data_IF_025856961435
#
_entry.id   IF_025856961435
#
_cell.length_a   1.000
_cell.length_b   1.000
_cell.length_c   1.000
_cell.angle_alpha   90.00
_cell.angle_beta   90.00
_cell.angle_gamma   90.00
#
_symmetry.space_group_name_H-M   'P 1'
#
loop_
_entity.id
_entity.type
_entity.pdbx_description
1 polymer ?
#
# COMPACT_ATOMS: atom_id res chain seq x y z
N UNK A 1 -10.00 11.24 20.37
CA UNK A 1 -10.35 10.90 19.08
C UNK A 1 -9.76 10.82 17.72
N UNK A 2 -9.01 11.80 17.71
CA UNK A 2 -8.64 12.15 16.43
C UNK A 2 -7.13 11.37 16.06
N UNK A 3 -6.35 10.29 17.56
CA UNK A 3 -4.96 10.42 17.11
C UNK A 3 -5.49 8.33 16.39
N UNK A 4 -6.68 7.94 17.51
CA UNK A 4 -7.07 6.26 16.64
C UNK A 4 -7.41 6.33 15.15
N UNK A 5 -7.99 7.46 14.76
CA UNK A 5 -7.95 7.18 13.23
C UNK A 5 -6.64 7.85 12.75
N UNK A 6 -5.99 8.44 13.29
CA UNK A 6 -4.75 9.23 12.34
C UNK A 6 -3.94 7.62 11.93
N UNK A 7 -3.59 6.52 13.27
CA UNK A 7 -3.18 5.56 13.65
C UNK A 7 -3.79 4.32 12.45
N UNK A 8 -5.00 4.18 12.42
CA UNK A 8 -5.47 3.17 11.63
C UNK A 8 -5.33 4.02 9.97
N UNK A 9 -5.64 4.98 9.66
CA UNK A 9 -5.09 5.63 8.34
C UNK A 9 -4.14 5.46 7.79
N UNK A 10 -2.79 5.31 8.58
CA UNK A 10 -1.14 5.36 8.79
C UNK A 10 -1.41 3.93 8.38
N UNK A 11 -1.92 2.90 9.27
CA UNK A 11 -1.64 1.30 9.29
C UNK A 11 -1.95 0.96 8.00
N UNK A 12 -3.22 1.46 7.51
CA UNK A 12 -3.86 1.14 6.06
C UNK A 12 -2.93 1.36 4.96
N UNK A 13 -2.64 3.05 4.76
CA UNK A 13 -1.66 3.17 3.91
C UNK A 13 -0.41 2.50 3.90
N UNK A 14 0.01 2.33 4.92
CA UNK A 14 1.48 1.41 5.63
C UNK A 14 1.40 -0.14 4.71
N UNK A 15 0.33 -0.88 5.12
CA UNK A 15 -0.08 -2.61 4.41
C UNK A 15 -0.28 -1.74 2.94
N UNK A 16 -0.82 -0.91 2.40
CA UNK A 16 -0.65 -0.80 0.93
C UNK A 16 0.42 -0.85 0.38
N UNK A 17 1.45 0.09 0.84
CA UNK A 17 2.93 0.14 0.60
C UNK A 17 3.40 -1.06 0.64
N UNK A 18 3.18 -1.89 1.54
CA UNK A 18 4.14 -2.80 2.18
C UNK A 18 3.36 -4.16 0.67
N UNK A 19 2.16 -4.37 0.65
CA UNK A 19 1.78 -4.89 -0.74
C UNK A 19 2.70 -4.27 -1.77
N UNK A 20 2.63 -3.30 -2.27
CA UNK A 20 2.94 -2.76 -3.49
C UNK A 20 4.64 -3.02 -3.62
N UNK A 21 5.61 -2.88 -2.97
CA UNK A 21 6.72 -3.10 -2.40
C UNK A 21 6.89 -4.56 -2.66
N UNK A 22 6.44 -5.35 -2.52
CA UNK A 22 6.35 -7.33 -1.97
C UNK A 22 5.75 -7.38 -3.26
N UNK A 23 5.34 -7.09 -4.42
CA UNK A 23 5.00 -6.98 -5.57
C UNK A 23 5.29 -6.75 -6.90
N UNK A 24 6.86 -5.68 -6.59
CA UNK A 24 7.62 -5.26 -7.26
C UNK A 24 7.17 -4.14 -8.02
N UNK A 25 6.18 -3.38 -7.22
CA UNK A 25 6.20 -1.63 -7.81
C UNK A 25 7.17 -0.55 -7.83
N UNK A 26 7.02 0.15 -8.65
CA UNK A 26 8.47 1.45 -8.60
C UNK A 26 8.24 2.00 -6.86
N UNK A 27 8.92 2.84 -6.92
CA UNK A 27 9.18 3.58 -5.17
C UNK A 27 8.09 4.36 -5.33
N UNK A 28 8.91 5.62 -5.91
CA UNK A 28 7.48 6.55 -6.30
C UNK A 28 6.40 6.26 -5.92
N UNK A 29 5.71 5.11 -7.26
CA UNK A 29 4.27 4.84 -7.33
C UNK A 29 4.24 4.33 -5.89
N UNK A 30 4.87 3.43 -5.17
CA UNK A 30 4.59 3.72 -3.43
C UNK A 30 4.13 4.65 -2.90
N UNK A 31 5.30 5.24 -2.63
CA UNK A 31 5.49 6.71 -2.34
C UNK A 31 3.73 7.45 -2.60
N UNK A 32 3.58 7.94 -3.46
CA UNK A 32 2.56 8.13 -4.22
C UNK A 32 0.87 7.63 -3.50
N UNK A 33 1.31 6.47 -3.69
CA UNK A 33 -0.46 5.30 -3.19
C UNK A 33 -0.15 5.52 -1.46
N UNK A 34 0.87 6.14 -0.69
CA UNK A 34 1.04 6.07 0.99
C UNK A 34 0.34 7.17 1.29
N UNK A 35 0.98 8.23 0.46
CA UNK A 35 0.42 9.48 0.79
C UNK A 35 -0.78 10.06 0.12
N UNK A 36 -1.39 9.30 -1.22
CA UNK A 36 -2.78 9.72 -1.61
C UNK A 36 -3.51 8.93 0.09
N UNK A 37 -3.42 7.61 -0.17
CA UNK A 37 -4.11 6.96 1.15
C UNK A 37 -4.21 7.83 2.52
N UNK A 38 -3.67 8.54 3.27
CA UNK A 38 -3.33 8.88 4.70
C UNK A 38 -4.05 10.02 4.34
N UNK A 39 -3.72 10.72 3.14
CA UNK A 39 -4.64 12.18 2.73
C UNK A 39 -5.75 12.06 2.94
N UNK A 40 -6.54 10.70 2.01
CA UNK A 40 -7.65 10.90 1.99
C UNK A 40 -8.58 10.71 3.43
N UNK A 41 -7.68 9.74 4.04
CA UNK A 41 -8.12 9.84 5.54
C UNK A 41 -8.13 10.43 6.80
N UNK A 42 -7.34 12.26 5.97
CA UNK A 42 -7.46 12.95 6.74
C UNK A 42 -6.12 13.32 7.63
N UNK A 43 -5.17 12.32 7.16
CA UNK A 43 -3.61 12.54 7.64
C UNK A 43 -2.93 13.91 6.15
N UNK A 44 -2.58 14.91 6.98
CA UNK A 44 -2.19 16.10 6.50
C UNK A 44 -0.49 16.43 6.57
N UNK A 45 0.27 15.70 7.81
CA UNK A 45 1.24 15.96 8.28
C UNK A 45 1.88 14.87 8.27
N UNK A 46 2.13 13.73 6.97
CA UNK A 46 2.95 12.59 6.82
C UNK A 46 4.28 12.64 6.10
N UNK A 47 5.40 12.07 6.71
CA UNK A 47 6.68 11.69 5.82
C UNK A 47 6.87 10.93 5.99
N UNK A 48 6.56 10.13 4.85
CA UNK A 48 6.95 8.42 4.10
C UNK A 48 8.25 8.36 3.32
N UNK A 49 9.24 7.44 4.20
CA UNK A 49 10.59 7.33 3.22
C UNK A 49 10.55 5.69 2.85
N UNK A 50 10.60 5.51 1.47
CA UNK A 50 10.44 4.09 1.04
C UNK A 50 11.52 3.75 0.56
N UNK A 51 12.56 2.62 1.49
CA UNK A 51 13.65 2.24 0.41
C UNK A 51 13.22 0.62 0.10
N UNK A 52 14.02 0.25 -1.36
CA UNK A 52 13.75 -1.12 -2.10
C UNK A 52 13.97 -1.96 -1.36
N UNK A 53 14.31 -2.22 -0.09
CA UNK A 53 14.72 -3.14 0.44
C UNK A 53 14.32 -2.66 1.90
N UNK A 54 13.46 -1.76 2.75
CA UNK A 54 12.99 -1.25 3.69
C UNK A 54 11.90 -0.05 3.89
N UNK A 55 10.50 -0.45 4.43
CA UNK A 55 9.86 0.31 4.57
C UNK A 55 10.09 1.44 5.96
N UNK A 56 9.98 2.77 5.82
CA UNK A 56 10.16 3.59 6.84
C UNK A 56 8.98 4.17 7.26
N UNK A 57 8.53 4.20 8.52
CA UNK A 57 7.37 4.68 8.87
C UNK A 57 7.19 5.98 10.16
N UNK A 58 7.19 6.83 9.75
CA UNK A 58 7.83 7.90 11.08
C UNK A 58 5.98 8.89 11.38
N UNK A 59 5.50 8.54 12.30
CA UNK A 59 4.30 9.34 12.87
C UNK A 59 4.26 10.43 13.58
N UNK A 60 4.47 11.17 13.80
CA UNK A 60 4.62 12.47 14.90
C UNK A 60 3.98 13.73 14.80
N UNK A 61 3.09 13.82 16.31
CA UNK A 61 2.56 14.95 16.72
C UNK A 61 3.00 15.97 17.66
N UNK A 62 3.17 16.93 18.02
CA UNK A 62 4.06 17.95 19.21
C UNK A 62 3.80 17.37 20.29
N UNK A 63 3.21 16.22 21.02
CA UNK A 63 2.48 15.79 21.88
C UNK A 63 3.60 14.16 22.46
N UNK A 64 3.77 13.74 21.49
CA UNK A 64 3.76 11.92 21.95
C UNK A 64 4.93 11.41 20.98
N UNK A 65 5.33 10.17 21.72
CA UNK A 65 6.76 9.99 21.18
C UNK A 65 6.46 9.26 19.92
N UNK A 66 7.93 9.55 19.23
CA UNK A 66 8.14 9.10 17.87
C UNK A 66 7.88 7.33 17.90
N UNK A 67 7.00 7.07 16.97
CA UNK A 67 6.92 5.67 16.38
C UNK A 67 7.36 5.45 15.12
N UNK A 68 8.51 4.87 15.45
CA UNK A 68 9.38 4.22 14.15
C UNK A 68 9.09 2.61 13.97
N UNK A 69 8.65 2.16 12.91
CA UNK A 69 8.35 0.64 12.61
C UNK A 69 9.10 0.21 11.29
N UNK A 70 10.15 -0.85 11.64
CA UNK A 70 11.45 -1.36 10.57
C UNK A 70 10.85 -2.64 9.90
N UNK A 71 10.86 -3.10 8.74
CA UNK A 71 10.55 -4.49 8.20
C UNK A 71 11.23 -4.61 6.94
N UNK A 72 11.88 -5.41 6.65
CA UNK A 72 12.96 -6.29 5.75
C UNK A 72 11.88 -6.54 4.58
N UNK A 73 11.67 -6.31 3.58
CA UNK A 73 10.80 -6.87 2.59
C UNK A 73 11.98 -7.47 1.06
N UNK A 74 11.58 -8.76 1.11
CA UNK A 74 12.61 -9.27 -0.39
C UNK A 74 11.60 -9.53 -1.21
N UNK A 75 12.22 -8.69 -2.54
CA UNK A 75 11.93 -8.48 -3.62
C UNK A 75 11.43 -10.24 -4.49
N UNK A 76 10.31 -9.94 -4.35
CA UNK A 76 9.58 -11.09 -5.15
C UNK A 76 9.38 -11.11 -6.52
N UNK A 77 8.73 -12.00 -7.15
CA UNK A 77 8.25 -12.14 -9.14
C UNK A 77 7.40 -11.03 -8.93
N UNK A 78 7.61 -9.80 -10.31
CA UNK A 78 6.81 -9.11 -10.13
C UNK A 78 5.03 -9.44 -10.09
N UNK A 79 3.94 -9.07 -9.08
CA UNK A 79 3.02 -9.70 -9.04
C UNK A 79 1.57 -8.24 -9.09
N UNK A 80 2.36 -7.90 -10.97
CA UNK A 80 1.05 -6.94 -11.63
C UNK A 80 -0.38 -6.93 -11.35
N UNK A 81 -1.19 -7.95 -10.59
CA UNK A 81 -2.40 -8.36 -10.73
C UNK A 81 -2.04 -7.86 -8.87
N UNK A 82 -1.80 -7.57 -8.22
CA UNK A 82 -1.38 -6.85 -6.75
C UNK A 82 -1.40 -5.57 -6.55
N UNK A 83 -0.77 -4.88 -7.61
CA UNK A 83 -0.60 -4.02 -8.53
C UNK A 83 -1.33 -3.19 -8.36
N UNK A 84 -2.25 -3.78 -9.62
CA UNK A 84 -3.34 -2.76 -9.99
C UNK A 84 -4.30 -3.34 -8.93
N UNK A 85 -5.07 -4.06 -8.34
CA UNK A 85 -5.44 -4.03 -7.23
C UNK A 85 -5.39 -2.54 -6.22
N UNK A 86 -4.57 -2.90 -5.95
CA UNK A 86 -4.06 -2.09 -4.68
C UNK A 86 -4.47 -0.60 -5.31
N UNK A 87 -3.86 -0.26 -6.35
CA UNK A 87 -3.95 1.43 -7.27
C UNK A 87 -5.51 1.20 -7.40
N UNK A 88 -6.42 0.50 -7.68
CA UNK A 88 -7.78 0.62 -7.76
C UNK A 88 -8.52 0.94 -6.11
N UNK A 89 -7.76 0.56 -5.35
CA UNK A 89 -8.61 0.14 -4.26
C UNK A 89 -7.92 1.86 -3.79
N UNK A 90 -6.84 2.62 -3.64
CA UNK A 90 -6.47 3.89 -3.46
C UNK A 90 -7.07 4.89 -4.16
N UNK A 91 -7.83 4.77 -5.07
CA UNK A 91 -8.77 5.51 -6.23
C UNK A 91 -10.33 5.61 -5.36
N UNK A 92 -10.36 4.40 -5.25
CA UNK A 92 -11.73 4.26 -3.97
C UNK A 92 -11.87 5.06 -3.03
N UNK A 93 -10.21 4.74 -2.13
CA UNK A 93 -10.46 5.07 -0.55
C UNK A 93 -10.44 7.03 -1.12
N UNK A 94 -9.70 7.54 -1.90
CA UNK A 94 -10.25 9.09 -2.09
C UNK A 94 -11.77 9.80 -2.27
N UNK A 95 -12.03 8.22 -3.08
CA UNK A 95 -13.66 8.49 -3.19
C UNK A 95 -14.97 8.40 -2.43
N UNK A 96 -14.14 8.52 -1.27
CA UNK A 96 -14.66 8.04 0.27
C UNK A 96 -15.82 7.04 0.44
N UNK A 97 -15.27 5.64 -0.64
CA UNK A 97 -15.83 4.63 -0.89
C UNK A 97 -15.56 3.32 0.74
N UNK A 98 -14.38 3.44 1.04
CA UNK A 98 -14.39 2.45 2.16
C UNK A 98 -13.63 3.38 3.13
N UNK A 99 -14.17 2.92 4.55
CA UNK A 99 -13.63 3.33 5.57
C UNK A 99 -12.03 2.15 6.13
N UNK A 100 -11.33 3.12 7.00
CA UNK A 100 -10.08 2.58 7.37
C UNK A 100 -9.99 1.16 7.46
N UNK A 101 -11.00 0.54 8.09
CA UNK A 101 -11.41 -0.79 8.53
C UNK A 101 -11.75 -1.69 7.58
N UNK A 102 -12.60 -1.35 6.05
CA UNK A 102 -13.12 -1.93 5.01
C UNK A 102 -11.72 -2.10 3.71
N UNK A 103 -10.92 -1.10 4.06
CA UNK A 103 -9.82 -0.86 3.06
C UNK A 103 -8.71 -1.78 4.12
N UNK A 104 -8.83 -1.68 5.32
CA UNK A 104 -7.34 -2.70 5.80
C UNK A 104 -8.13 -4.59 5.24
N UNK A 105 -9.76 -4.97 5.39
CA UNK A 105 -10.11 -5.83 5.13
C UNK A 105 -9.51 -6.24 3.38
N UNK A 106 -9.61 -5.34 2.70
CA UNK A 106 -9.70 -5.66 1.51
C UNK A 106 -8.26 -5.68 0.78
N UNK A 107 -7.52 -4.92 1.48
CA UNK A 107 -5.85 -5.29 1.68
C UNK A 107 -5.47 -6.37 1.71
N UNK A 108 -5.93 -7.15 3.10
CA UNK A 108 -5.26 -8.71 3.19
C UNK A 108 -6.00 -9.50 2.15
N UNK A 109 -7.30 -9.70 1.59
CA UNK A 109 -7.33 -10.14 0.55
C UNK A 109 -6.53 -10.12 -0.60
N UNK A 110 -6.32 -8.86 -1.13
CA UNK A 110 -5.48 -8.68 -2.36
C UNK A 110 -4.52 -9.19 -1.63
N UNK A 111 -3.16 -9.12 -0.95
CA UNK A 111 -2.09 -9.69 -0.36
C UNK A 111 -2.57 -11.29 -0.61
N UNK A 112 -3.40 -12.12 -0.19
CA UNK A 112 -3.84 -13.43 -0.41
C UNK A 112 -4.20 -14.00 -1.73
N UNK A 113 -4.33 -13.22 -2.79
CA UNK A 113 -4.74 -13.49 -4.27
C UNK A 113 -3.35 -14.71 -4.51
N UNK A 114 -4.52 -15.49 -4.95
CA UNK A 114 -3.23 -16.87 -5.79
C UNK A 114 -2.30 -16.02 -6.96
N UNK A 115 -0.92 -16.69 -7.17
CA UNK A 115 -0.34 -16.36 -8.58
C UNK A 115 -1.57 -16.28 -9.40
N UNK A 116 -1.37 -15.65 -10.49
CA UNK A 116 -1.86 -16.24 -12.06
C UNK A 116 -1.27 -16.74 -12.73
N UNK A 117 -1.77 -18.20 -13.21
CA UNK A 117 -1.55 -19.10 -13.84
C UNK A 117 -0.42 -19.06 -15.11
N UNK A 118 1.12 -19.23 -15.07
CA UNK A 118 1.42 -18.37 -16.85
C UNK A 118 0.65 -18.83 -17.92
N UNK A 119 -0.38 -19.85 -18.36
CA UNK A 119 -0.29 -19.93 -19.38
C UNK A 119 -1.00 -18.81 -20.51
N UNK A 120 -1.55 -18.24 -19.73
CA UNK A 120 -1.88 -16.69 -20.12
C UNK A 120 -1.35 -16.04 -21.14
N UNK A 121 0.05 -16.06 -20.42
CA UNK A 121 1.61 -15.06 -21.15
C UNK A 121 2.21 -15.54 -22.62
N UNK A 122 1.83 -17.56 -22.81
CA UNK A 122 2.01 -17.78 -24.22
C UNK A 122 0.99 -17.76 -24.92
N UNK A 123 0.21 -17.43 -24.89
CA UNK A 123 -1.28 -17.38 -25.64
C UNK A 123 -1.28 -16.23 -26.67
N UNK A 124 -0.68 -14.94 -25.76
CA UNK A 124 -0.48 -13.59 -26.72
C UNK A 124 0.90 -13.44 -27.28
N UNK A 125 1.88 -14.67 -27.44
CA UNK A 125 3.39 -15.21 -28.52
C UNK A 125 2.92 -15.58 -29.75
N UNK A 126 1.86 -15.91 -30.22
CA UNK A 126 0.98 -17.15 -31.26
C UNK A 126 0.40 -16.26 -32.23
N UNK A 127 -0.18 -14.75 -32.21
CA UNK A 127 -0.39 -14.27 -33.27
C UNK A 127 0.52 -12.82 -33.46
N UNK A 128 1.31 -13.23 -34.14
CA UNK A 128 1.91 -12.46 -35.19
C UNK A 128 1.49 -11.73 -36.32
#
# INVERSE_FOLDING_TARGET
MEKQDNREALDVASLAGDILLASGAEIFRVEETIFRIAKAYGVTSSDAFVLSSGIFLTAGSEREEDFARVRHIPLCAARLDRVTAVNQLSREIVEGKHTPAQARKRLLEIQAMPPKPRLHQLLASGVG
#
